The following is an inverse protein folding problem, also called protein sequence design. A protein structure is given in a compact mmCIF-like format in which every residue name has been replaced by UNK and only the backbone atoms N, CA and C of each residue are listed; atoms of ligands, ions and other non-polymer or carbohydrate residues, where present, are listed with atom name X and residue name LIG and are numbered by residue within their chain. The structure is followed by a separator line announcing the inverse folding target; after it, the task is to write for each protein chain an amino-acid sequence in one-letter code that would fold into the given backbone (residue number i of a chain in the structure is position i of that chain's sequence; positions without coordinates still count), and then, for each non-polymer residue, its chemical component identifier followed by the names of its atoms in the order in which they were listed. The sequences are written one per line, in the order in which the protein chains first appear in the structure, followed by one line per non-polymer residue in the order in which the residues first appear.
data_IF_052470686872
#
_entry.id   IF_052470686872
#
_cell.length_a   1.000
_cell.length_b   1.000
_cell.length_c   1.000
_cell.angle_alpha   90.00
_cell.angle_beta   90.00
_cell.angle_gamma   90.00
#
_symmetry.space_group_name_H-M   'P 1'
#
loop_
_entity.id
_entity.type
_entity.pdbx_description
1 polymer ?
#
# COMPACT_ATOMS: atom_id res chain seq x y z
N UNK A 1 11.06 4.16 -26.18
CA UNK A 1 10.23 3.09 -25.24
C UNK A 1 8.67 3.47 -25.97
N UNK A 2 7.82 2.22 -26.93
CA UNK A 2 6.89 2.16 -26.95
C UNK A 2 6.06 1.72 -25.31
N UNK A 3 5.04 2.08 -24.60
CA UNK A 3 4.13 1.62 -23.79
C UNK A 3 2.79 1.85 -24.40
N UNK A 4 2.26 0.45 -23.72
CA UNK A 4 0.94 -0.30 -24.26
C UNK A 4 -0.15 0.72 -23.42
N UNK A 5 -0.25 1.73 -23.43
CA UNK A 5 -0.70 2.62 -22.49
C UNK A 5 -1.92 3.40 -23.32
N UNK A 6 -2.55 2.49 -24.34
CA UNK A 6 -4.21 3.13 -24.32
C UNK A 6 -5.23 2.99 -23.84
N UNK A 7 -4.87 3.80 -22.55
CA UNK A 7 -6.11 4.32 -21.94
C UNK A 7 -6.59 5.58 -21.95
N UNK A 8 -7.61 5.14 -22.36
CA UNK A 8 -8.47 6.97 -22.16
C UNK A 8 -8.53 7.73 -21.26
N UNK A 9 -8.16 8.86 -21.78
CA UNK A 9 -7.43 9.64 -21.00
C UNK A 9 -8.36 10.04 -19.74
N UNK A 10 -9.76 9.72 -19.28
CA UNK A 10 -10.38 10.56 -18.51
C UNK A 10 -10.11 9.17 -17.64
N UNK A 11 -9.56 8.15 -17.43
CA UNK A 11 -8.92 6.97 -16.56
C UNK A 11 -7.56 6.97 -15.94
N UNK A 12 -7.06 7.72 -16.57
CA UNK A 12 -5.77 7.99 -15.91
C UNK A 12 -5.58 9.12 -15.29
N UNK A 13 -6.43 9.84 -14.70
CA UNK A 13 -6.82 11.29 -13.64
C UNK A 13 -7.17 10.41 -12.22
N UNK A 14 -7.36 9.29 -12.20
CA UNK A 14 -8.38 8.75 -11.03
C UNK A 14 -7.46 7.35 -10.42
N UNK A 15 -7.46 6.86 -8.81
CA UNK A 15 -6.86 5.45 -8.54
C UNK A 15 -7.43 4.33 -9.29
N UNK A 16 -6.55 3.65 -9.90
CA UNK A 16 -6.12 2.39 -10.65
C UNK A 16 -7.24 1.43 -10.33
N UNK A 17 -7.42 1.44 -8.70
CA UNK A 17 -8.58 0.33 -8.22
C UNK A 17 -10.00 0.62 -8.84
N UNK A 18 -10.10 1.84 -9.18
CA UNK A 18 -11.33 2.30 -9.74
C UNK A 18 -11.67 2.29 -11.35
N UNK A 19 -10.45 1.72 -12.05
CA UNK A 19 -10.74 1.33 -13.37
C UNK A 19 -11.27 0.24 -13.37
N UNK A 20 -11.93 0.11 -14.81
CA UNK A 20 -12.60 -0.95 -14.85
C UNK A 20 -12.18 -2.49 -15.43
N UNK A 21 -10.51 -2.48 -15.28
CA UNK A 21 -9.75 -3.67 -15.83
C UNK A 21 -8.69 -3.89 -14.71
N UNK A 22 -9.01 -3.26 -13.45
CA UNK A 22 -7.85 -2.75 -12.85
C UNK A 22 -7.26 -4.52 -12.12
N UNK A 23 -8.08 -5.26 -11.89
CA UNK A 23 -7.93 -6.84 -11.25
C UNK A 23 -9.11 -7.93 -11.67
N UNK A 24 -9.44 -7.42 -12.24
CA UNK A 24 -10.71 -8.79 -12.83
C UNK A 24 -11.06 -9.48 -11.81
N UNK A 25 -11.53 -9.29 -10.46
CA UNK A 25 -11.66 -9.63 -8.85
C UNK A 25 -10.46 -11.09 -8.87
N UNK A 26 -9.69 -10.82 -9.11
CA UNK A 26 -8.14 -11.65 -8.80
C UNK A 26 -7.97 -11.34 -6.98
N UNK A 27 -7.17 -11.91 -6.79
CA UNK A 27 -6.73 -12.18 -5.53
C UNK A 27 -5.64 -11.05 -5.60
N UNK A 28 -5.46 -10.40 -4.25
CA UNK A 28 -4.07 -9.67 -4.45
C UNK A 28 -4.21 -10.15 -3.24
N UNK A 29 -2.26 -9.81 -3.13
CA UNK A 29 -1.30 -10.70 -1.54
C UNK A 29 -1.51 -9.37 -0.74
N UNK A 30 -1.18 -9.15 0.58
CA UNK A 30 -1.06 -8.58 1.26
C UNK A 30 0.30 -7.11 0.87
N UNK A 31 1.32 -7.74 0.45
CA UNK A 31 2.11 -6.50 -0.54
C UNK A 31 1.52 -5.82 -1.48
N UNK A 32 0.55 -6.26 -2.50
CA UNK A 32 0.02 -5.50 -3.27
C UNK A 32 -1.01 -4.46 -3.05
N UNK A 33 -1.97 -4.76 -1.37
CA UNK A 33 -2.68 -4.03 -0.74
C UNK A 33 -2.26 -3.32 -0.36
N UNK A 34 -0.69 -3.09 0.53
CA UNK A 34 -0.20 -2.13 0.73
C UNK A 34 0.16 -0.89 -0.09
N UNK A 35 0.75 -2.07 -1.14
CA UNK A 35 1.20 -1.21 -2.23
C UNK A 35 0.15 0.46 -2.85
N UNK A 36 -1.00 -0.37 -2.79
CA UNK A 36 -2.69 0.07 -3.15
C UNK A 36 -2.71 1.22 -2.32
N UNK A 37 -2.50 0.82 -1.01
CA UNK A 37 -2.78 2.20 0.11
C UNK A 37 -2.17 2.78 -0.03
N UNK A 38 -0.68 2.77 0.02
CA UNK A 38 0.01 4.19 -0.08
C UNK A 38 0.31 4.90 -1.41
N UNK A 39 0.10 4.13 -2.54
CA UNK A 39 0.21 4.69 -3.90
C UNK A 39 -1.17 5.60 -3.76
N UNK A 40 -2.54 5.72 -2.99
CA UNK A 40 -3.67 6.29 -2.50
C UNK A 40 -4.47 5.05 -4.31
N UNK A 41 -4.06 4.40 -4.69
CA UNK A 41 -4.73 3.23 -5.56
C UNK A 41 -4.44 3.85 -6.53
N UNK A 42 -2.88 4.34 -6.98
CA UNK A 42 -2.16 4.67 -7.97
C UNK A 42 -1.51 3.37 -8.37
N UNK A 43 -1.24 3.77 -9.76
CA UNK A 43 -0.29 2.45 -10.49
C UNK A 43 1.38 2.54 -9.52
N UNK A 44 1.58 2.19 -8.10
CA UNK A 44 3.03 2.21 -7.89
C UNK A 44 2.99 0.94 -7.23
N UNK A 45 3.43 0.62 -8.30
CA UNK A 45 4.24 -0.94 -8.50
C UNK A 45 5.82 -1.20 -7.28
N UNK A 46 6.25 -0.06 -6.48
CA UNK A 46 7.25 -0.39 -6.15
C UNK A 46 6.75 -0.81 -4.85
N UNK A 47 6.07 -1.63 -3.87
CA UNK A 47 6.08 -2.05 -2.78
C UNK A 47 5.99 -3.76 -2.66
N UNK A 48 4.88 -3.74 -4.11
CA UNK A 48 3.98 -4.99 -4.76
C UNK A 48 5.15 -5.90 -5.33
N UNK A 49 6.01 -5.19 -5.65
CA UNK A 49 6.98 -6.21 -6.59
C UNK A 49 8.54 -6.92 -6.09
N UNK A 50 8.63 -6.61 -4.71
CA UNK A 50 9.55 -6.69 -3.92
C UNK A 50 9.15 -7.21 -2.54
N UNK A 51 8.85 -8.80 -2.44
CA UNK A 51 8.41 -8.89 -1.41
C UNK A 51 8.83 -8.65 0.31
N UNK A 52 10.22 -8.42 -0.39
CA UNK A 52 10.89 -7.93 0.88
C UNK A 52 10.85 -6.60 1.81
N UNK A 53 10.33 -5.59 0.80
CA UNK A 53 10.08 -4.38 0.86
C UNK A 53 9.11 -4.85 1.90
N UNK A 54 7.66 -5.10 1.25
CA UNK A 54 6.72 -5.51 1.91
C UNK A 54 6.83 -6.13 3.60
N UNK A 55 7.58 -6.79 3.48
CA UNK A 55 8.07 -7.32 5.04
C UNK A 55 8.47 -6.54 6.07
N UNK A 56 9.55 -5.73 5.20
CA UNK A 56 10.46 -4.59 5.74
C UNK A 56 9.34 -4.17 6.64
N UNK A 57 8.57 -3.30 5.89
CA UNK A 57 7.15 -2.09 5.99
C UNK A 57 6.38 -2.51 6.92
N UNK A 58 5.81 -4.01 7.39
CA UNK A 58 4.98 -4.65 7.86
C UNK A 58 5.27 -4.72 9.45
N UNK A 59 7.04 -5.03 9.51
CA UNK A 59 7.37 -4.86 10.79
C UNK A 59 7.29 -3.41 11.04
N UNK A 60 7.86 -2.50 10.08
CA UNK A 60 8.06 -1.38 10.71
C UNK A 60 6.71 -0.86 11.42
N UNK A 61 6.09 -0.97 10.90
CA UNK A 61 4.53 -0.14 11.17
C UNK A 61 4.57 -0.97 13.09
N UNK A 62 4.50 -2.69 12.53
CA UNK A 62 4.57 -3.22 13.94
C UNK A 62 5.10 -2.64 15.26
N UNK A 63 6.42 -2.32 14.78
CA UNK A 63 7.33 -1.94 15.47
C UNK A 63 6.60 -0.62 16.45
N UNK A 64 6.23 0.41 15.08
CA UNK A 64 5.94 1.57 16.19
C UNK A 64 4.66 1.58 16.58
N UNK A 65 3.91 0.80 16.04
CA UNK A 65 2.51 0.65 17.03
C UNK A 65 2.79 -0.22 18.74
N UNK A 66 3.79 -0.85 18.29
CA UNK A 66 4.04 -1.47 19.85
C UNK A 66 5.04 -0.51 20.66
N UNK A 67 5.69 -0.02 19.84
CA UNK A 67 6.39 1.10 21.05
C UNK A 67 5.98 2.43 21.29
N UNK A 68 4.27 2.92 20.56
CA UNK A 68 4.12 4.30 21.25
C UNK A 68 2.49 3.38 21.83
N UNK A 69 2.60 2.19 21.47
CA UNK A 69 1.45 1.55 22.78
C UNK A 69 2.04 1.60 24.34
N UNK A 70 3.14 1.12 23.99
CA UNK A 70 4.57 0.63 25.72
C UNK A 70 4.50 2.33 25.64
N UNK A 71 4.68 3.46 25.28
CA UNK A 71 5.12 4.72 25.70
C UNK A 71 3.81 5.09 26.36
N UNK A 72 3.34 4.85 25.46
CA UNK A 72 1.43 5.24 26.09
C UNK A 72 0.73 4.93 26.96
N UNK A 73 1.18 3.77 27.84
CA UNK A 73 0.64 2.88 28.79
C UNK A 73 2.02 3.45 30.03
N UNK A 74 3.26 3.93 29.82
CA UNK A 74 4.30 3.97 30.85
C UNK A 74 4.20 5.21 31.08
N UNK A 75 3.88 6.24 30.39
CA UNK A 75 3.20 8.05 30.67
C UNK A 75 1.97 7.72 31.41
N UNK A 76 1.11 7.17 30.95
CA UNK A 76 -0.46 7.44 31.46
C UNK A 76 -0.70 6.94 32.71
N UNK A 77 0.54 5.92 33.19
CA UNK A 77 0.10 5.37 34.75
C UNK A 77 1.29 5.71 35.75
N UNK A 78 2.01 6.72 35.15
CA UNK A 78 3.31 7.44 35.88
C UNK A 78 2.74 8.61 36.17
N UNK A 79 1.71 9.02 35.91
CA UNK A 79 0.83 10.86 35.85
C UNK A 79 -0.04 10.66 37.51
#
# INVERSE_FOLDING_TARGET
MKTDFDFPRKDLLGPVVFRPNFNNFETINVNQAWSLFFSAGQDDSKLGREVELGRFFTNLLIAVGLTETLWGIYFNHMG
#
